data_IF_065780161335
#
_entry.id   IF_065780161335
#
_cell.length_a   1.000
_cell.length_b   1.000
_cell.length_c   1.000
_cell.angle_alpha   90.00
_cell.angle_beta   90.00
_cell.angle_gamma   90.00
#
_symmetry.space_group_name_H-M   'P 1'
#
loop_
_entity.id
_entity.type
_entity.pdbx_description
1 polymer ?
#
# COMPACT_ATOMS: atom_id res chain seq x y z
N UNK A 1 11.34 29.58 -2.73
CA UNK A 1 11.36 29.06 -3.40
C UNK A 1 10.59 27.70 -3.34
N UNK A 2 10.33 27.69 -4.68
CA UNK A 2 9.26 26.30 -4.75
C UNK A 2 10.27 25.18 -5.02
N UNK A 3 10.42 23.84 -4.27
CA UNK A 3 10.92 22.75 -3.43
C UNK A 3 10.91 21.94 -4.45
N UNK A 4 12.39 21.06 -5.07
CA UNK A 4 12.09 20.06 -6.07
C UNK A 4 11.90 18.75 -5.54
N UNK A 5 11.65 18.16 -5.98
CA UNK A 5 11.19 16.75 -5.38
C UNK A 5 10.84 16.13 -6.38
N UNK A 6 11.53 14.90 -5.88
CA UNK A 6 11.69 13.36 -6.79
C UNK A 6 11.19 11.98 -5.88
N UNK A 7 10.40 11.37 -6.19
CA UNK A 7 9.61 10.60 -5.70
C UNK A 7 10.19 9.36 -6.28
N UNK A 8 10.95 7.81 -5.38
CA UNK A 8 11.44 6.87 -6.06
C UNK A 8 10.13 6.11 -5.59
N UNK A 9 9.61 5.39 -6.78
CA UNK A 9 8.74 4.44 -6.53
C UNK A 9 8.49 3.33 -7.32
N UNK A 10 7.37 1.66 -6.78
CA UNK A 10 7.39 0.92 -7.75
C UNK A 10 6.02 0.88 -8.17
N UNK A 11 5.54 0.46 -9.53
CA UNK A 11 3.71 0.42 -9.54
C UNK A 11 3.79 -1.27 -8.99
N UNK A 12 2.46 -1.25 -8.71
CA UNK A 12 1.49 -0.62 -7.67
C UNK A 12 1.84 -0.38 -6.18
N UNK A 13 2.48 -0.19 -5.84
CA UNK A 13 2.74 0.13 -4.13
C UNK A 13 1.90 1.19 -3.44
N UNK A 14 1.74 0.55 -2.82
CA UNK A 14 0.46 1.28 -1.82
C UNK A 14 1.13 2.61 -0.88
N UNK A 15 2.52 2.03 0.06
CA UNK A 15 3.11 3.35 0.78
C UNK A 15 3.75 4.69 -0.55
N UNK A 16 3.72 4.39 -1.77
CA UNK A 16 3.94 4.87 -2.64
C UNK A 16 2.86 6.07 -3.14
N UNK A 17 2.07 5.01 -3.37
CA UNK A 17 0.13 5.82 -3.74
C UNK A 17 0.35 6.74 -2.59
N UNK A 18 0.46 6.48 -1.27
CA UNK A 18 -0.05 7.08 0.10
C UNK A 18 0.75 8.64 -0.06
N UNK A 19 2.19 8.80 -0.52
CA UNK A 19 3.16 9.62 -0.45
C UNK A 19 2.68 10.20 -1.91
N UNK A 20 2.40 10.16 -3.12
CA UNK A 20 2.07 10.61 -4.23
C UNK A 20 0.85 11.49 -3.77
N UNK A 21 -0.26 10.72 -3.13
CA UNK A 21 -1.10 11.09 -2.95
C UNK A 21 -1.17 12.84 -1.30
N UNK A 22 -0.56 12.18 -0.99
CA UNK A 22 -0.01 14.11 0.09
C UNK A 22 0.65 14.71 -0.59
N UNK A 23 1.62 14.59 -1.95
CA UNK A 23 1.90 15.45 -2.69
C UNK A 23 0.68 16.20 -3.39
N UNK A 24 0.27 15.39 -3.86
CA UNK A 24 -1.12 16.11 -5.00
C UNK A 24 -1.43 17.32 -3.76
N UNK A 25 -2.05 16.48 -2.90
CA UNK A 25 -3.00 16.70 -1.83
C UNK A 25 -2.22 18.48 -1.51
N UNK A 26 -0.97 18.52 -1.55
CA UNK A 26 -0.37 19.75 -0.96
C UNK A 26 0.26 20.74 -1.84
N UNK A 27 -0.73 20.42 -3.29
CA UNK A 27 -0.27 20.90 -4.18
C UNK A 27 1.40 21.16 -4.51
N UNK A 28 1.81 19.83 -4.42
CA UNK A 28 3.54 20.04 -4.29
C UNK A 28 3.91 19.49 -5.34
N UNK A 29 4.69 20.31 -7.20
CA UNK A 29 5.23 19.28 -8.15
C UNK A 29 6.39 18.48 -7.82
N UNK A 30 6.18 17.37 -8.37
CA UNK A 30 6.97 16.27 -7.90
C UNK A 30 7.50 15.41 -9.62
N UNK A 31 8.87 15.35 -9.56
CA UNK A 31 8.86 13.88 -10.54
C UNK A 31 8.91 12.77 -10.21
N UNK A 32 8.13 11.71 -10.68
CA UNK A 32 8.29 10.72 -10.21
C UNK A 32 8.85 9.03 -11.03
N UNK A 33 10.41 8.97 -10.34
CA UNK A 33 11.00 7.63 -10.87
C UNK A 33 10.45 5.95 -10.02
N UNK A 34 10.20 5.47 -11.21
CA UNK A 34 9.51 3.71 -10.68
C UNK A 34 11.20 3.36 -11.60
N UNK A 35 11.36 2.61 -10.32
CA UNK A 35 12.32 1.64 -10.50
C UNK A 35 11.51 -0.15 -11.21
N UNK A 36 12.48 -0.58 -11.78
CA UNK A 36 12.35 -2.02 -12.37
C UNK A 36 12.53 -2.47 -11.41
N UNK A 37 11.14 -3.51 -10.33
CA UNK A 37 11.00 -4.57 -9.82
C UNK A 37 12.68 -5.41 -8.86
N UNK A 38 13.39 -5.92 -10.38
CA UNK A 38 14.65 -6.48 -9.97
C UNK A 38 15.94 -5.62 -9.56
N UNK A 39 15.82 -4.17 -9.95
CA UNK A 39 16.56 -2.92 -9.89
C UNK A 39 16.31 -2.64 -8.21
N UNK A 40 15.45 -1.98 -7.66
CA UNK A 40 14.35 -1.37 -6.81
C UNK A 40 15.43 -1.77 -5.56
N UNK A 41 15.77 -2.70 -5.04
CA UNK A 41 16.81 -3.03 -3.75
C UNK A 41 18.02 -2.35 -3.86
N UNK A 42 19.12 -2.42 -4.66
CA UNK A 42 20.19 -1.81 -5.37
C UNK A 42 20.15 0.02 -5.19
N UNK A 43 18.96 0.40 -5.89
CA UNK A 43 19.24 1.94 -6.21
C UNK A 43 18.27 2.65 -4.88
N UNK A 44 17.65 2.13 -4.05
CA UNK A 44 17.22 2.29 -2.76
C UNK A 44 18.44 2.83 -1.83
N UNK A 45 19.39 1.27 -1.89
CA UNK A 45 20.14 1.52 -0.88
C UNK A 45 21.33 2.37 -1.01
N UNK A 46 21.81 2.75 -2.61
CA UNK A 46 22.19 3.58 -2.96
C UNK A 46 22.03 5.16 -2.83
N UNK A 47 20.73 4.84 -2.98
CA UNK A 47 20.18 6.77 -2.51
C UNK A 47 20.18 6.73 -1.28
N UNK A 48 19.45 5.69 -0.35
CA UNK A 48 18.60 6.09 1.15
C UNK A 48 19.93 5.67 1.98
N UNK A 49 20.90 4.74 1.54
CA UNK A 49 22.19 4.16 2.08
C UNK A 49 21.12 2.88 3.06
N UNK A 50 22.30 2.14 3.09
CA UNK A 50 21.91 0.47 3.98
C UNK A 50 21.12 0.20 4.81
N UNK A 51 20.52 -0.59 4.45
CA UNK A 51 18.69 -1.20 5.14
C UNK A 51 18.31 -0.71 4.55
N UNK A 52 18.17 0.22 4.23
CA UNK A 52 16.99 1.19 3.02
C UNK A 52 16.67 0.42 1.81
N UNK A 53 15.76 -0.39 1.43
CA UNK A 53 16.18 -1.30 0.08
C UNK A 53 14.03 -0.94 -0.25
N UNK A 54 13.33 -0.68 0.74
CA UNK A 54 11.92 -0.41 -0.28
C UNK A 54 11.39 0.83 -0.52
N UNK A 55 10.70 0.92 -1.54
CA UNK A 55 10.16 2.33 -1.51
C UNK A 55 8.60 2.33 -0.83
N UNK A 56 8.33 3.84 -0.08
CA UNK A 56 9.14 5.15 -1.48
C UNK A 56 10.03 5.45 -0.78
N UNK A 57 10.74 6.44 -1.52
CA UNK A 57 12.01 7.06 -1.04
C UNK A 57 11.86 8.58 -1.87
N UNK A 58 11.82 9.77 -1.56
CA UNK A 58 12.06 10.88 -1.39
C UNK A 58 13.49 11.69 -1.76
N UNK A 59 13.54 12.42 -2.52
CA UNK A 59 14.81 13.37 -2.66
C UNK A 59 13.83 14.76 -2.31
N UNK A 60 14.41 15.47 -1.47
CA UNK A 60 13.39 17.10 -1.63
C UNK A 60 15.09 17.93 -1.32
N UNK A 61 14.84 18.82 -2.65
CA UNK A 61 15.99 19.75 -2.39
C UNK A 61 17.08 19.28 -2.51
N UNK A 62 17.39 17.53 -2.55
CA UNK A 62 18.77 16.74 -3.07
C UNK A 62 18.72 15.69 -1.62
N UNK A 63 17.73 16.57 -0.98
CA UNK A 63 18.03 15.61 0.59
C UNK A 63 17.27 14.40 0.69
N UNK A 64 17.77 13.59 0.93
CA UNK A 64 17.06 11.76 1.42
C UNK A 64 16.39 11.37 2.32
N UNK A 65 14.82 11.34 2.11
CA UNK A 65 14.14 10.87 2.80
C UNK A 65 13.19 9.61 2.37
N UNK A 66 13.22 8.85 3.62
CA UNK A 66 12.69 7.34 3.26
C UNK A 66 11.57 6.65 4.13
N UNK A 67 10.78 5.83 3.17
CA UNK A 67 9.59 5.60 3.95
C UNK A 67 8.66 6.58 4.15
N UNK A 68 7.04 5.74 3.75
CA UNK A 68 6.19 6.95 3.57
C UNK A 68 5.68 7.94 4.76
N UNK A 69 6.33 7.36 6.29
CA UNK A 69 5.88 8.53 7.27
C UNK A 69 6.50 9.18 7.22
N UNK A 70 7.89 8.57 7.24
CA UNK A 70 9.17 9.99 7.41
C UNK A 70 8.54 10.87 6.09
N UNK A 71 8.20 10.69 4.63
CA UNK A 71 7.88 11.77 3.80
C UNK A 71 7.07 12.65 4.28
N UNK A 72 5.69 11.86 4.62
CA UNK A 72 4.68 12.91 5.24
C UNK A 72 4.94 14.01 6.18
N UNK A 73 5.92 13.32 7.03
CA UNK A 73 6.00 14.38 8.19
C UNK A 73 7.17 15.59 7.94
N UNK A 74 7.87 15.08 6.67
CA UNK A 74 8.67 16.16 6.06
C UNK A 74 7.94 16.73 4.63
N UNK A 75 6.96 16.50 4.32
CA UNK A 75 5.91 17.35 3.60
C UNK A 75 5.05 18.11 4.46
N UNK A 76 4.58 17.86 5.92
CA UNK A 76 3.93 18.11 6.82
C UNK A 76 4.95 19.98 7.42
N UNK A 77 5.69 19.74 7.49
CA UNK A 77 6.78 20.84 7.61
C UNK A 77 6.80 21.62 6.26
N UNK A 78 7.31 21.32 5.17
CA UNK A 78 7.67 22.60 3.81
C UNK A 78 6.28 22.63 3.74
N UNK A 79 5.08 22.65 3.78
CA UNK A 79 4.11 22.91 3.87
C UNK A 79 3.13 22.41 4.37
N UNK A 80 2.83 23.34 5.46
CA UNK A 80 1.68 23.07 7.02
C UNK A 80 0.50 22.97 6.15
N UNK A 81 0.07 24.26 5.25
CA UNK A 81 -1.42 23.42 4.66
C UNK A 81 -1.16 23.05 3.31
N UNK A 82 -2.06 22.48 3.14
CA UNK A 82 -3.85 21.76 4.25
C UNK A 82 -3.13 20.55 5.23
N UNK A 83 -3.16 20.70 6.26
CA UNK A 83 -2.24 20.26 7.58
C UNK A 83 -2.79 18.77 6.80
N UNK A 84 -1.78 17.44 7.35
CA UNK A 84 -1.90 15.87 7.34
C UNK A 84 -2.18 16.02 8.59
N UNK A 85 -1.54 16.40 9.80
CA UNK A 85 -1.73 15.97 10.89
C UNK A 85 -3.03 16.79 11.60
N UNK A 86 -3.91 17.07 11.40
CA UNK A 86 -4.75 18.04 12.16
C UNK A 86 -5.16 17.77 13.93
N UNK A 87 -4.38 16.55 14.18
CA UNK A 87 -4.76 15.78 15.34
C UNK A 87 -3.84 14.94 16.29
N UNK A 88 -3.49 14.47 16.89
CA UNK A 88 -2.90 13.35 17.55
C UNK A 88 -3.63 12.46 17.39
N UNK A 89 -4.09 12.47 17.68
CA UNK A 89 -5.53 10.74 17.33
C UNK A 89 -5.01 10.39 15.78
N UNK A 90 -5.03 11.43 14.27
CA UNK A 90 -5.00 11.57 13.72
C UNK A 90 -2.87 10.82 13.12
N UNK A 91 -2.16 11.36 14.40
CA UNK A 91 -1.08 10.79 13.71
C UNK A 91 -1.01 9.24 14.68
N UNK A 92 -1.83 8.88 15.61
CA UNK A 92 -1.56 7.12 16.15
C UNK A 92 -2.48 6.98 14.97
N UNK A 93 -3.57 6.81 14.38
CA UNK A 93 -4.07 6.58 13.09
C UNK A 93 -3.16 6.44 12.55
N UNK A 94 -2.12 7.27 11.66
CA UNK A 94 -1.43 7.16 10.28
C UNK A 94 -0.34 6.15 11.32
N UNK A 95 0.53 5.97 12.39
CA UNK A 95 1.43 5.25 12.91
C UNK A 95 1.00 4.00 12.64
N UNK A 96 -0.01 4.04 14.03
CA UNK A 96 -1.37 2.30 13.28
C UNK A 96 -1.36 1.84 11.76
N UNK A 97 -1.86 2.70 11.11
CA UNK A 97 -1.50 2.19 9.76
C UNK A 97 -0.57 1.91 8.92
N UNK A 98 0.75 2.53 8.97
CA UNK A 98 1.74 2.40 8.77
C UNK A 98 2.91 1.15 9.32
N UNK A 99 2.19 0.84 10.56
CA UNK A 99 2.86 -0.49 11.84
C UNK A 99 2.44 -1.74 11.25
N UNK A 100 0.71 -1.18 11.94
CA UNK A 100 0.12 -2.67 12.20
C UNK A 100 -0.79 -3.09 10.44
N UNK A 101 -1.37 -2.24 9.77
CA UNK A 101 -2.09 -2.51 8.87
C UNK A 101 -0.96 -2.55 7.06
N UNK A 102 -0.23 -1.75 7.27
CA UNK A 102 0.86 -1.86 5.60
C UNK A 102 1.29 -2.92 5.58
N UNK A 103 1.85 -3.69 6.63
CA UNK A 103 2.52 -4.86 6.11
C UNK A 103 1.32 -6.32 5.54
N UNK A 104 -0.07 -5.96 6.11
CA UNK A 104 -1.07 -6.73 5.09
C UNK A 104 -1.27 -6.73 3.81
N UNK A 105 -1.48 -5.14 3.56
CA UNK A 105 -0.91 -4.80 2.03
C UNK A 105 0.04 -5.62 1.25
N UNK A 106 1.18 -6.17 1.87
CA UNK A 106 2.46 -6.62 1.37
C UNK A 106 2.10 -8.22 1.34
N UNK A 107 1.63 -8.96 2.39
CA UNK A 107 1.54 -10.18 2.80
C UNK A 107 0.14 -10.78 1.87
N UNK A 108 -1.14 -10.38 2.14
CA UNK A 108 -2.25 -10.68 1.12
C UNK A 108 -1.69 -10.98 -0.48
N UNK A 109 -1.92 -9.88 -0.64
CA UNK A 109 -1.51 -9.76 -2.38
C UNK A 109 -0.48 -10.43 -2.44
N UNK A 110 0.62 -10.47 -1.92
CA UNK A 110 1.85 -11.56 -2.56
C UNK A 110 1.46 -13.13 -2.06
N UNK A 111 0.91 -13.50 -1.23
CA UNK A 111 0.01 -14.50 -0.62
C UNK A 111 -1.25 -14.76 -1.52
N UNK A 112 -1.97 -14.73 -1.77
CA UNK A 112 -2.82 -14.32 -2.93
C UNK A 112 -2.29 -14.99 -4.23
N UNK A 113 -1.14 -14.09 -4.75
CA UNK A 113 -0.02 -14.63 -6.49
C UNK A 113 0.79 -15.63 -6.03
N UNK A 114 0.86 -16.29 -4.94
CA UNK A 114 1.69 -17.46 -4.46
C UNK A 114 0.59 -18.57 -5.02
N UNK A 115 -0.56 -18.35 -4.84
CA UNK A 115 -1.74 -19.42 -5.51
C UNK A 115 -2.25 -18.92 -6.71
N UNK A 116 -2.35 -18.39 -6.99
CA UNK A 116 -2.21 -17.56 -8.54
C UNK A 116 -1.20 -16.47 -8.95
N UNK A 117 -0.58 -17.36 -9.42
CA UNK A 117 1.14 -16.52 -9.90
C UNK A 117 0.38 -15.43 -11.52
N UNK A 118 -0.30 -16.27 -12.25
CA UNK A 118 -0.46 -15.74 -13.19
C UNK A 118 -1.46 -14.31 -13.24
N UNK A 119 -2.36 -13.98 -11.90
CA UNK A 119 -2.79 -13.07 -11.75
C UNK A 119 -2.10 -11.70 -12.10
N UNK A 120 -0.64 -11.90 -11.69
CA UNK A 120 0.18 -10.97 -11.41
C UNK A 120 0.49 -10.03 -12.65
N UNK A 121 -0.17 -10.55 -13.47
CA UNK A 121 0.16 -9.94 -15.12
C UNK A 121 -1.04 -8.84 -15.36
N UNK A 122 -2.60 -9.13 -14.64
CA UNK A 122 -3.48 -7.90 -13.99
C UNK A 122 -3.01 -6.84 -13.62
N UNK A 123 -2.00 -6.62 -12.60
CA UNK A 123 -1.06 -5.64 -12.06
C UNK A 123 -0.12 -4.83 -13.04
N UNK A 124 -0.58 -5.09 -14.11
CA UNK A 124 0.69 -4.16 -15.18
C UNK A 124 0.07 -2.87 -15.56
N UNK A 125 -1.25 -2.73 -15.06
CA UNK A 125 -2.22 -1.52 -15.64
C UNK A 125 -3.70 -1.83 -16.40
N UNK A 126 -4.33 -1.18 -16.03
CA UNK A 126 -5.69 -1.30 -16.94
C UNK A 126 -6.28 -1.95 -17.83
N UNK A 127 -7.12 -3.24 -17.99
CA UNK A 127 -6.93 -4.26 -19.55
C UNK A 127 -5.85 -5.16 -19.39
N UNK A 128 -5.17 -5.17 -18.49
CA UNK A 128 -4.36 -5.88 -18.19
C UNK A 128 -4.53 -7.10 -17.95
N UNK A 129 -4.15 -8.31 -18.45
CA UNK A 129 -4.50 -9.96 -18.82
C UNK A 129 -3.40 -10.64 -17.89
N UNK A 130 -3.92 -11.54 -17.13
CA UNK A 130 -3.17 -12.74 -16.45
C UNK A 130 -1.95 -13.40 -17.87
N UNK A 131 -1.36 -13.58 -16.92
CA UNK A 131 0.51 -13.87 -18.09
C UNK A 131 -0.21 -15.58 -18.09
N UNK A 132 0.64 -15.61 -19.60
CA UNK A 132 0.96 -16.98 -20.32
C UNK A 132 1.58 -17.93 -19.40
N UNK A 133 1.78 -19.36 -19.76
CA UNK A 133 2.47 -20.04 -19.15
C UNK A 133 3.77 -19.45 -19.03
N UNK A 134 4.78 -19.24 -20.02
CA UNK A 134 5.97 -18.56 -19.68
C UNK A 134 5.94 -17.64 -18.83
N UNK A 135 5.05 -16.67 -19.16
CA UNK A 135 5.27 -15.21 -17.58
C UNK A 135 4.54 -15.83 -16.34
N UNK A 136 3.95 -16.94 -16.38
CA UNK A 136 3.60 -17.25 -14.90
C UNK A 136 4.50 -18.18 -14.31
N UNK A 137 5.55 -18.85 -15.26
CA UNK A 137 6.77 -19.12 -14.95
C UNK A 137 7.45 -18.20 -14.18
N UNK A 138 8.07 -17.39 -14.80
CA UNK A 138 8.45 -16.27 -14.12
C UNK A 138 7.95 -15.76 -12.77
N UNK A 139 7.12 -15.31 -12.77
CA UNK A 139 5.72 -15.11 -11.57
C UNK A 139 6.17 -16.03 -10.41
N UNK A 140 6.18 -17.67 -10.35
CA UNK A 140 6.06 -18.84 -9.65
C UNK A 140 7.67 -18.22 -8.49
N UNK A 141 8.55 -17.98 -9.73
CA UNK A 141 10.42 -17.51 -9.02
C UNK A 141 10.38 -16.32 -8.32
N UNK A 142 9.67 -14.98 -9.53
CA UNK A 142 9.56 -14.06 -8.26
C UNK A 142 8.69 -13.76 -6.98
N UNK A 143 7.73 -13.95 -7.07
CA UNK A 143 6.64 -14.22 -5.79
C UNK A 143 7.55 -15.03 -4.73
N UNK A 144 8.01 -16.48 -4.84
CA UNK A 144 8.85 -16.86 -4.44
C UNK A 144 9.91 -16.15 -3.88
N UNK A 145 10.97 -15.49 -4.37
CA UNK A 145 11.51 -14.54 -4.10
C UNK A 145 11.21 -13.15 -3.26
N UNK A 146 9.99 -12.66 -3.57
CA UNK A 146 9.26 -11.68 -2.38
C UNK A 146 8.61 -12.33 -1.19
N UNK A 147 8.40 -13.64 -1.06
CA UNK A 147 7.76 -13.77 -0.11
C UNK A 147 8.96 -14.31 0.90
N UNK A 148 10.17 -14.68 0.28
CA UNK A 148 11.56 -14.28 1.44
C UNK A 148 11.37 -13.40 1.94
N UNK A 149 11.88 -12.48 0.82
CA UNK A 149 12.21 -10.81 1.27
C UNK A 149 11.32 -10.51 2.26
N UNK A 150 9.90 -10.37 2.18
CA UNK A 150 9.01 -9.85 3.39
C UNK A 150 8.92 -10.82 4.37
N UNK A 151 9.20 -11.92 4.76
CA UNK A 151 9.40 -13.29 6.06
C UNK A 151 8.27 -13.18 5.56
N UNK A 152 7.36 -13.67 4.40
CA UNK A 152 5.58 -14.74 4.32
C UNK A 152 5.94 -15.77 4.65
N UNK A 153 5.42 -16.50 5.38
CA UNK A 153 4.51 -17.98 5.63
C UNK A 153 3.84 -18.37 5.84
N UNK A 154 2.86 -19.48 5.27
CA UNK A 154 1.78 -19.99 5.23
C UNK A 154 1.31 -19.85 6.82
N UNK A 155 1.90 -19.71 7.83
CA UNK A 155 1.70 -19.81 9.05
C UNK A 155 1.39 -17.94 9.36
N UNK A 156 2.61 -17.19 9.19
CA UNK A 156 2.12 -15.81 8.85
C UNK A 156 0.66 -15.31 8.09
N UNK A 157 0.66 -15.83 7.08
CA UNK A 157 -0.57 -15.03 5.78
C UNK A 157 -1.39 -15.92 6.44
N UNK A 158 -1.60 -17.09 7.16
CA UNK A 158 -3.25 -17.42 8.10
C UNK A 158 -3.52 -16.40 8.99
N UNK A 159 -2.42 -16.45 9.69
CA UNK A 159 -2.77 -15.35 10.71
C UNK A 159 -3.27 -14.27 10.56
N UNK A 160 -2.88 -13.50 9.53
CA UNK A 160 -2.75 -11.93 8.95
C UNK A 160 -4.51 -12.28 8.32
N UNK A 161 -4.57 -13.16 7.72
CA UNK A 161 -6.21 -13.36 7.04
C UNK A 161 -7.26 -13.33 8.22
N UNK A 162 -6.66 -14.14 9.25
CA UNK A 162 -7.59 -14.46 10.66
C UNK A 162 -7.77 -13.04 11.12
N UNK A 163 -6.89 -12.02 11.42
CA UNK A 163 -6.75 -11.10 12.30
C UNK A 163 -7.35 -10.04 11.30
N UNK A 164 -7.45 -9.69 10.04
CA UNK A 164 -8.00 -9.20 9.10
C UNK A 164 -9.70 -8.40 9.65
N UNK A 165 -10.36 -9.31 10.08
CA UNK A 165 -11.40 -8.64 10.44
C UNK A 165 -11.53 -7.44 11.55
N UNK A 166 -10.38 -7.66 12.49
CA UNK A 166 -10.38 -7.07 14.48
C UNK A 166 -9.64 -5.85 13.65
N UNK A 167 -8.60 -6.01 12.04
CA UNK A 167 -8.05 -4.80 11.60
C UNK A 167 -9.42 -3.64 10.83
N UNK A 168 -10.24 -4.39 10.51
CA UNK A 168 -11.58 -3.82 9.76
C UNK A 168 -12.06 -3.03 10.76
N UNK A 169 -12.68 -3.65 12.09
CA UNK A 169 -13.28 -2.96 12.96
C UNK A 169 -12.77 -1.54 13.70
N UNK A 170 -11.66 -2.04 13.93
CA UNK A 170 -10.44 -0.66 14.05
C UNK A 170 -10.58 0.58 13.44
N UNK A 171 -10.38 0.46 12.12
CA UNK A 171 -11.07 1.23 11.19
C UNK A 171 -12.23 1.67 11.11
N UNK A 172 -13.44 1.40 11.05
CA UNK A 172 -14.81 1.32 11.73
C UNK A 172 -14.71 2.64 12.63
N UNK A 173 -14.16 2.04 14.00
CA UNK A 173 -13.91 2.48 15.07
C UNK A 173 -13.54 4.22 14.86
N UNK A 174 -12.43 4.13 13.84
CA UNK A 174 -11.82 5.48 13.72
C UNK A 174 -12.65 6.73 12.85
N UNK A 175 -13.25 5.91 11.64
CA UNK A 175 -13.96 6.83 11.19
C UNK A 175 -15.07 6.73 12.04
N UNK A 176 -15.99 6.54 12.92
CA UNK A 176 -17.21 6.75 13.68
C UNK A 176 -16.75 7.68 14.84
N UNK A 177 -15.21 8.13 15.32
CA UNK A 177 -15.21 9.09 15.97
C UNK A 177 -14.64 10.36 15.07
N UNK A 178 -14.28 10.24 13.75
CA UNK A 178 -14.34 11.10 13.15
C UNK A 178 -12.71 11.50 12.69
N UNK A 179 -12.05 10.43 12.89
CA UNK A 179 -10.34 10.38 13.01
C UNK A 179 -9.88 10.67 11.27
N UNK A 180 -11.10 9.52 10.77
CA UNK A 180 -10.58 9.41 8.94
C UNK A 180 -11.97 9.49 8.77
N UNK A 181 -12.20 9.56 7.04
CA UNK A 181 -13.26 9.48 6.40
C UNK A 181 -13.45 11.51 6.23
N UNK A 182 -13.05 12.07 6.90
CA UNK A 182 -13.32 13.37 6.65
C UNK A 182 -13.51 14.13 4.93
N UNK A 183 -13.76 15.35 4.87
CA UNK A 183 -14.07 15.82 3.66
C UNK A 183 -13.05 16.23 2.68
N UNK A 184 -11.82 16.24 2.92
CA UNK A 184 -10.32 16.35 3.12
C UNK A 184 -9.66 14.92 3.44
N UNK A 185 -8.62 14.50 2.78
CA UNK A 185 -8.25 13.17 3.76
C UNK A 185 -6.91 13.67 4.55
N UNK A 186 -6.64 13.70 5.61
CA UNK A 186 -5.47 13.75 6.26
C UNK A 186 -4.38 12.15 5.83
N UNK A 187 -3.45 12.20 7.12
CA UNK A 187 -2.11 11.18 6.63
C UNK A 187 -3.05 10.32 7.44
N UNK A 188 -3.66 9.94 8.24
CA UNK A 188 -4.16 8.40 8.47
C UNK A 188 -5.65 7.92 7.29
N UNK A 189 -5.88 8.88 6.72
CA UNK A 189 -6.79 8.45 5.54
C UNK A 189 -6.26 8.15 4.32
N UNK A 190 -4.68 8.76 4.29
CA UNK A 190 -3.96 8.10 3.38
C UNK A 190 -3.32 6.77 3.10
N UNK A 191 -3.25 6.50 4.49
CA UNK A 191 -2.09 5.51 4.78
C UNK A 191 -2.96 4.27 5.04
N UNK A 192 -4.32 4.44 5.60
CA UNK A 192 -4.92 3.44 5.65
C UNK A 192 -5.37 3.26 4.05
N UNK A 193 -6.12 3.99 3.56
CA UNK A 193 -7.14 4.17 2.28
C UNK A 193 -5.96 3.45 0.83
N UNK A 194 -4.78 3.94 1.05
CA UNK A 194 -3.80 3.46 0.27
C UNK A 194 -3.32 1.54 0.66
N UNK A 195 -3.26 1.39 1.58
CA UNK A 195 -3.42 -0.54 2.18
C UNK A 195 -4.63 -0.95 1.99
N UNK A 196 -5.59 -0.56 2.12
CA UNK A 196 -6.66 -1.10 2.20
C UNK A 196 -7.58 -1.21 0.52
N UNK A 197 -7.09 0.22 -0.81
CA UNK A 197 -6.75 0.22 -1.60
C UNK A 197 -6.65 -1.89 -2.65
N UNK A 198 -5.15 -1.54 -1.68
CA UNK A 198 -4.62 -2.96 -2.52
C UNK A 198 -5.14 -4.18 -2.67
N UNK A 199 -6.12 -4.64 -1.18
CA UNK A 199 -6.36 -5.76 -0.95
C UNK A 199 -7.76 -6.15 -1.71
N UNK A 200 -8.71 -4.41 -2.44
CA UNK A 200 -9.88 -4.80 -3.19
C UNK A 200 -9.75 -5.30 -4.32
N UNK A 201 -8.66 -5.37 -5.00
CA UNK A 201 -8.86 -6.77 -6.26
C UNK A 201 -8.44 -7.98 -5.71
N UNK A 202 -8.76 -8.56 -4.62
CA UNK A 202 -8.29 -10.00 -4.02
C UNK A 202 -9.76 -10.26 -3.98
N UNK A 203 -10.17 -10.69 -4.80
CA UNK A 203 -12.13 -11.62 -5.01
C UNK A 203 -12.15 -12.06 -3.59
N UNK A 204 -11.50 -13.16 -3.13
CA UNK A 204 -11.53 -13.72 -1.67
C UNK A 204 -11.75 -12.84 -0.29
N UNK A 205 -11.14 -11.58 -0.81
CA UNK A 205 -11.35 -10.82 0.42
C UNK A 205 -12.37 -9.68 0.43
N UNK A 206 -13.36 -9.07 -0.92
CA UNK A 206 -14.02 -8.31 -0.94
C UNK A 206 -15.16 -9.04 -0.19
N UNK A 207 -15.80 -9.58 0.54
CA UNK A 207 -16.88 -9.92 1.31
C UNK A 207 -16.62 -9.04 2.54
N UNK A 208 -15.72 -9.88 2.93
CA UNK A 208 -14.92 -8.81 3.96
C UNK A 208 -14.63 -7.09 4.11
N UNK A 209 -14.36 -6.57 3.08
CA UNK A 209 -14.06 -5.31 2.75
C UNK A 209 -15.49 -4.70 2.47
N UNK A 210 -16.18 -5.35 1.46
CA UNK A 210 -17.53 -4.58 1.00
C UNK A 210 -18.18 -3.78 2.00
N UNK A 211 -18.93 -2.48 1.84
CA UNK A 211 -19.56 -1.73 2.36
C UNK A 211 -18.61 -1.13 3.47
N UNK A 212 -17.28 -1.35 3.66
CA UNK A 212 -16.60 -0.90 5.14
C UNK A 212 -16.09 0.59 5.35
N UNK A 213 -15.71 1.15 5.99
CA UNK A 213 -15.00 2.66 6.01
C UNK A 213 -13.93 2.51 5.61
N UNK A 214 -13.22 0.93 5.25
CA UNK A 214 -11.92 0.87 4.87
C UNK A 214 -12.68 1.45 3.78
N UNK A 215 -13.25 0.28 2.61
CA UNK A 215 -13.27 0.50 1.29
C UNK A 215 -13.96 1.96 0.81
N UNK A 216 -14.34 2.52 1.69
CA UNK A 216 -15.07 3.41 1.33
C UNK A 216 -13.84 5.05 1.46
N UNK A 217 -13.02 4.60 2.11
CA UNK A 217 -12.00 5.71 2.07
C UNK A 217 -11.02 5.15 1.05
N UNK A 218 -10.63 4.00 0.70
CA UNK A 218 -9.77 3.52 -0.13
C UNK A 218 -10.39 3.87 -2.09
N UNK A 219 -11.77 3.79 -1.92
CA UNK A 219 -12.47 4.11 -3.11
C UNK A 219 -12.00 5.90 -3.12
N UNK A 220 -12.95 6.58 -2.61
CA UNK A 220 -12.76 7.54 -2.44
C UNK A 220 -11.34 8.78 -2.86
N UNK A 221 -10.25 7.95 -2.20
CA UNK A 221 -8.88 8.65 -2.38
C UNK A 221 -8.02 7.76 -3.26
N UNK A 222 -8.27 6.71 -3.72
CA UNK A 222 -7.39 5.94 -4.72
C UNK A 222 -8.62 4.97 -5.93
N UNK A 223 -9.55 5.69 -6.14
CA UNK A 223 -10.30 5.11 -7.12
C UNK A 223 -9.68 4.35 -8.29
N UNK A 224 -8.99 4.54 -8.50
CA UNK A 224 -7.77 3.60 -9.63
C UNK A 224 -6.95 2.73 -8.97
N UNK A 225 -7.08 1.39 -9.50
CA UNK A 225 -5.78 0.77 -8.92
C UNK A 225 -5.66 -0.73 -10.01
N UNK A 226 -4.84 -0.39 -10.94
CA UNK A 226 -5.10 -2.23 -11.33
C UNK A 226 -5.00 -3.35 -10.84
N UNK A 227 -5.48 -4.63 -11.57
CA UNK A 227 -5.32 -5.71 -11.09
C UNK A 227 -6.88 -6.57 -10.61
N UNK A 228 -6.54 -7.81 -10.69
CA UNK A 228 -7.46 -9.26 -10.07
C UNK A 228 -7.19 -10.06 -10.02
N UNK A 229 -7.27 -10.57 -8.72
CA UNK A 229 -6.86 -12.31 -8.43
C UNK A 229 -7.87 -12.91 -8.08
N UNK A 230 -8.69 -13.43 -8.70
CA UNK A 230 -10.09 -14.51 -8.57
C UNK A 230 -10.32 -14.79 -7.48
N UNK A 231 -10.99 -15.34 -7.14
CA UNK A 231 -11.68 -16.06 -6.17
C UNK A 231 -11.36 -17.40 -5.70
N UNK A 232 -11.25 -18.10 -5.01
CA UNK A 232 -10.74 -19.20 -4.46
C UNK A 232 -8.88 -19.34 -4.12
N UNK A 233 -8.07 -18.12 -4.13
CA UNK A 233 -6.72 -17.93 -4.29
C UNK A 233 -6.86 -18.43 -3.20
N UNK A 234 -7.30 -18.57 -2.19
CA UNK A 234 -6.76 -18.75 -0.91
C UNK A 234 -6.55 -19.77 -0.86
N UNK A 235 -6.25 -21.18 0.34
CA UNK A 235 -6.67 -21.96 0.85
C UNK A 235 -8.12 -22.49 1.73
N UNK A 236 -8.76 -23.26 1.10
CA UNK A 236 -10.09 -23.26 1.86
C UNK A 236 -9.82 -23.33 3.60
N UNK A 237 -11.03 -22.43 3.90
CA UNK A 237 -10.75 -22.20 5.78
C UNK A 237 -10.19 -20.75 5.83
N UNK A 238 -8.86 -20.39 5.08
CA UNK A 238 -7.99 -19.38 5.57
C UNK A 238 -8.83 -18.18 5.60
N UNK A 239 -9.84 -17.70 4.91
CA UNK A 239 -10.61 -16.29 4.39
C UNK A 239 -11.21 -16.33 5.54
N UNK A 240 -11.25 -15.86 6.86
CA UNK A 240 -13.12 -15.65 7.42
C UNK A 240 -14.45 -15.60 6.73
N UNK A 241 -15.05 -15.93 7.58
CA UNK A 241 -16.55 -15.51 6.91
C UNK A 241 -16.82 -13.84 6.90
N UNK A 242 -17.13 -13.57 6.29
CA UNK A 242 -17.96 -12.06 6.67
C UNK A 242 -19.29 -12.11 7.66
N UNK A 243 -18.83 -11.11 8.90
CA UNK A 243 -20.10 -11.32 9.57
C UNK A 243 -21.42 -10.69 9.18
#
# INVERSE_FOLDING_TARGET
MTPTITLHAVPPSHPCMTVAAALELKGLAFERIDFPHTERLERMQEIYGEGNSTVPGALIDGEPVHGSRAILARLEQLAPEPTLFPSEAVREAERWGDQELQDLGRCLPWGAMHFRPESMGTFAGPGAQPLDAPGTDFAIKFVRATWRYHGITATRLHDDLAGLPAKLEHIERLAESGVIGGEQPNAADLQIGATIRVLLPLADLRPLLGGTAGERIAMRWFPEYPGEVPAGAYPAGWVPAAA
#
